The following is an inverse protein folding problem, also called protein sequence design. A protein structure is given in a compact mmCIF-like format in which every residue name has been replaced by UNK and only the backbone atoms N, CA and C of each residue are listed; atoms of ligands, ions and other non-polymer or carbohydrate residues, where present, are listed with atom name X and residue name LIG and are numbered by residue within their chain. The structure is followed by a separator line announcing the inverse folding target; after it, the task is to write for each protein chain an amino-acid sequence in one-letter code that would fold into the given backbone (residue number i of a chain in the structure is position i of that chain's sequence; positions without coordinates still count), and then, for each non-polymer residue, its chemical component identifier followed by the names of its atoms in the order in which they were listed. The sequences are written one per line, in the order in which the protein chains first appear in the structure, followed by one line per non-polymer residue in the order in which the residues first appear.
data_IF_846137616108
#
_entry.id   IF_846137616108
#
_cell.length_a   1.000
_cell.length_b   1.000
_cell.length_c   1.000
_cell.angle_alpha   90.00
_cell.angle_beta   90.00
_cell.angle_gamma   90.00
#
_symmetry.space_group_name_H-M   'P 1'
#
loop_
_entity.id
_entity.type
_entity.pdbx_description
1 polymer ?
#
# COMPACT_ATOMS: atom_id res chain seq x y z
N UNK A 1 -3.89 0.71 5.30
CA UNK A 1 -3.43 -0.58 4.93
C UNK A 1 -2.36 0.21 4.30
N UNK A 2 -0.59 -0.50 5.58
CA UNK A 2 0.47 0.14 5.10
C UNK A 2 1.02 -1.24 4.41
N UNK A 3 1.22 -1.56 3.50
CA UNK A 3 1.51 -3.11 2.21
C UNK A 3 2.70 -2.99 2.80
N UNK A 4 3.29 -3.33 4.83
CA UNK A 4 4.90 -3.52 5.44
C UNK A 4 5.09 -5.04 4.99
N UNK A 5 4.97 -5.74 3.78
CA UNK A 5 6.13 -7.22 3.74
C UNK A 5 6.82 -6.81 2.83
N UNK A 6 7.76 -6.47 3.29
CA UNK A 6 9.07 -6.30 2.71
C UNK A 6 10.22 -7.17 2.85
N UNK A 7 9.91 -8.22 1.55
CA UNK A 7 11.00 -9.99 1.28
C UNK A 7 11.50 -9.73 0.25
N UNK A 8 12.53 -9.09 0.26
CA UNK A 8 13.86 -9.11 -0.51
C UNK A 8 14.34 -10.08 -0.27
N UNK A 9 13.90 -11.69 -1.30
CA UNK A 9 15.18 -12.64 -1.83
C UNK A 9 15.99 -11.69 -2.49
N UNK A 10 17.48 -11.36 -1.89
CA UNK A 10 18.67 -11.81 -2.56
C UNK A 10 19.15 -13.40 -2.09
N UNK A 11 18.40 -14.34 -2.83
CA UNK A 11 19.11 -15.48 -2.63
C UNK A 11 20.31 -15.64 -3.11
N UNK A 12 21.28 -15.68 -2.27
CA UNK A 12 22.57 -16.76 -2.68
C UNK A 12 22.33 -17.47 -2.57
N UNK A 13 22.24 -18.51 -3.68
CA UNK A 13 21.50 -19.49 -4.04
C UNK A 13 23.25 -20.53 -4.11
N UNK A 14 24.26 -20.61 -3.26
CA UNK A 14 25.10 -21.36 -3.12
C UNK A 14 26.54 -20.47 -2.37
N UNK A 15 27.20 -21.70 -1.93
CA UNK A 15 28.49 -21.76 -1.22
C UNK A 15 29.50 -21.04 -1.79
N UNK A 16 29.97 -20.20 -1.54
CA UNK A 16 31.11 -20.18 -2.22
C UNK A 16 31.88 -18.67 -3.54
N UNK A 17 30.81 -18.74 -4.13
CA UNK A 17 31.01 -18.12 -5.73
C UNK A 17 30.34 -16.91 -6.24
N UNK A 18 29.64 -16.44 -5.54
CA UNK A 18 28.86 -14.99 -5.48
C UNK A 18 27.94 -15.48 -6.74
N UNK A 19 27.73 -16.40 -6.85
CA UNK A 19 26.11 -17.01 -7.56
C UNK A 19 24.82 -16.67 -7.24
N UNK A 20 24.10 -15.75 -8.03
CA UNK A 20 22.76 -15.12 -7.26
C UNK A 20 21.84 -16.46 -8.11
N UNK A 21 19.91 -16.36 -7.38
CA UNK A 21 19.07 -17.44 -8.49
C UNK A 21 17.89 -16.89 -7.56
N UNK A 22 17.06 -16.95 -8.42
CA UNK A 22 15.75 -17.05 -7.79
C UNK A 22 15.03 -18.32 -8.25
N UNK A 23 13.75 -18.82 -8.02
CA UNK A 23 13.25 -20.55 -8.29
C UNK A 23 12.06 -19.68 -7.33
N UNK A 24 10.69 -19.81 -8.13
CA UNK A 24 9.33 -20.03 -7.95
C UNK A 24 9.45 -21.45 -6.99
N UNK A 25 8.89 -21.65 -5.94
CA UNK A 25 8.74 -22.74 -5.23
C UNK A 25 7.79 -23.36 -5.18
N UNK A 26 7.30 -24.36 -4.98
CA UNK A 26 5.89 -25.15 -4.97
C UNK A 26 5.42 -25.68 -6.19
N UNK A 27 4.42 -26.88 -6.45
CA UNK A 27 3.66 -27.40 -7.74
C UNK A 27 2.93 -26.87 -7.99
N UNK A 28 3.05 -26.11 -9.28
CA UNK A 28 2.20 -25.52 -10.39
C UNK A 28 1.05 -26.53 -10.99
N UNK A 29 -0.05 -26.71 -10.33
CA UNK A 29 -0.72 -27.84 -11.60
C UNK A 29 -1.79 -27.46 -13.02
N UNK A 30 -1.38 -28.38 -13.57
CA UNK A 30 -1.60 -28.68 -14.96
C UNK A 30 -3.05 -28.72 -14.63
N UNK A 31 -3.88 -27.86 -15.89
CA UNK A 31 -5.66 -27.81 -15.06
C UNK A 31 -5.73 -26.98 -16.26
N UNK A 32 -7.28 -27.16 -16.57
CA UNK A 32 -8.09 -26.55 -17.29
C UNK A 32 -8.87 -25.26 -16.78
N UNK A 33 -8.60 -24.17 -17.37
CA UNK A 33 -9.00 -23.02 -16.88
C UNK A 33 -7.88 -21.75 -15.34
N UNK A 34 -8.77 -21.37 -15.14
CA UNK A 34 -7.48 -20.53 -14.12
C UNK A 34 -7.98 -21.09 -12.41
N UNK A 35 -8.69 -21.74 -12.08
CA UNK A 35 -9.36 -22.22 -11.15
C UNK A 35 -9.56 -21.12 -9.96
N UNK A 36 -10.15 -20.10 -10.36
CA UNK A 36 -11.08 -18.79 -9.50
C UNK A 36 -12.35 -19.69 -9.29
N UNK A 37 -13.18 -19.87 -10.35
CA UNK A 37 -14.55 -20.99 -9.73
C UNK A 37 -14.15 -22.00 -9.76
N UNK A 38 -15.24 -22.70 -8.67
CA UNK A 38 -15.16 -24.31 -8.43
C UNK A 38 -16.16 -24.61 -10.08
N UNK A 39 -15.70 -26.10 -10.52
CA UNK A 39 -15.53 -27.00 -11.40
C UNK A 39 -16.42 -28.11 -11.63
N UNK A 40 -16.59 -28.43 -12.21
CA UNK A 40 -18.19 -29.63 -12.12
C UNK A 40 -16.46 -30.99 -11.45
N UNK A 41 -16.73 -31.66 -10.71
CA UNK A 41 -16.31 -32.34 -10.20
C UNK A 41 -17.09 -34.13 -10.30
N UNK A 42 -17.99 -33.70 -11.61
CA UNK A 42 -18.67 -35.29 -11.68
C UNK A 42 -18.68 -36.16 -12.65
N UNK A 43 -17.37 -35.00 -13.43
CA UNK A 43 -16.63 -35.44 -14.57
C UNK A 43 -14.73 -35.39 -14.23
N UNK A 44 -14.18 -35.92 -15.79
CA UNK A 44 -12.33 -35.45 -15.03
C UNK A 44 -11.88 -34.88 -16.10
N UNK A 45 -13.16 -33.86 -16.43
CA UNK A 45 -12.92 -32.92 -17.48
C UNK A 45 -11.53 -31.93 -16.77
N UNK A 46 -12.04 -31.70 -15.68
CA UNK A 46 -11.01 -30.66 -14.86
C UNK A 46 -10.26 -30.60 -14.15
N UNK A 47 -9.89 -32.31 -13.94
CA UNK A 47 -8.72 -33.14 -13.02
C UNK A 47 -7.64 -32.47 -13.27
N UNK A 48 -6.55 -32.07 -12.25
CA UNK A 48 -5.30 -31.65 -12.91
C UNK A 48 -4.38 -32.84 -13.39
N UNK A 49 -3.68 -32.77 -14.56
CA UNK A 49 -3.16 -33.70 -15.44
C UNK A 49 -1.77 -34.08 -14.64
N UNK A 50 -1.46 -33.08 -13.96
CA UNK A 50 0.24 -33.45 -13.09
C UNK A 50 0.16 -31.86 -12.89
N UNK A 51 1.67 -31.95 -12.83
CA UNK A 51 2.55 -30.32 -12.42
C UNK A 51 3.34 -30.47 -12.85
N UNK A 52 3.40 -28.95 -13.51
CA UNK A 52 4.67 -28.09 -14.44
C UNK A 52 5.82 -28.98 -13.75
N UNK A 53 7.05 -29.60 -14.91
CA UNK A 53 8.01 -30.20 -14.16
C UNK A 53 8.57 -29.43 -13.97
N UNK A 54 9.60 -29.69 -13.22
CA UNK A 54 10.65 -28.99 -12.63
C UNK A 54 12.05 -27.88 -13.91
N UNK A 55 11.65 -28.70 -14.75
CA UNK A 55 12.81 -28.08 -15.66
C UNK A 55 11.86 -27.01 -16.46
N UNK A 56 10.94 -26.85 -16.54
CA UNK A 56 9.86 -25.50 -16.76
C UNK A 56 9.46 -24.90 -15.95
N UNK A 57 9.79 -24.88 -14.57
CA UNK A 57 9.74 -24.15 -13.57
C UNK A 57 9.87 -22.75 -13.63
N UNK A 58 9.31 -21.74 -13.33
CA UNK A 58 10.24 -20.17 -13.14
C UNK A 58 11.46 -20.25 -12.16
N UNK A 59 12.59 -20.18 -13.30
CA UNK A 59 13.76 -19.79 -12.42
C UNK A 59 14.64 -18.39 -13.35
N UNK A 60 15.49 -17.95 -12.36
CA UNK A 60 16.74 -16.96 -12.77
C UNK A 60 18.22 -17.72 -12.22
N UNK A 61 18.84 -17.53 -13.07
CA UNK A 61 20.31 -17.78 -12.57
C UNK A 61 21.27 -17.40 -12.76
N UNK A 62 21.43 -15.98 -12.30
CA UNK A 62 23.26 -15.10 -12.38
C UNK A 62 22.49 -14.09 -13.92
N UNK A 63 21.73 -13.53 -13.78
CA UNK A 63 20.44 -12.91 -14.69
C UNK A 63 22.06 -11.93 -15.35
N UNK A 64 22.24 -11.28 -16.39
CA UNK A 64 22.98 -10.58 -17.44
C UNK A 64 22.97 -9.05 -16.53
N UNK A 65 21.55 -8.77 -15.78
CA UNK A 65 21.63 -7.64 -14.71
C UNK A 65 22.25 -7.55 -14.04
N UNK A 66 22.76 -8.79 -13.47
CA UNK A 66 23.77 -8.79 -12.00
C UNK A 66 22.49 -8.90 -10.74
N UNK A 67 21.22 -9.31 -11.57
CA UNK A 67 20.35 -8.41 -9.89
C UNK A 67 19.03 -9.21 -9.68
N UNK A 68 18.47 -9.94 -8.75
CA UNK A 68 17.77 -11.11 -8.83
C UNK A 68 16.84 -10.22 -7.80
N UNK A 69 15.08 -10.08 -7.72
CA UNK A 69 14.38 -9.59 -6.78
C UNK A 69 12.77 -10.05 -7.28
N UNK A 70 12.19 -10.10 -5.90
CA UNK A 70 10.34 -10.40 -5.65
C UNK A 70 9.70 -9.63 -4.74
N UNK A 71 8.99 -8.81 -5.37
CA UNK A 71 8.19 -8.37 -4.29
C UNK A 71 6.49 -9.13 -4.59
N UNK A 72 6.13 -10.14 -4.49
CA UNK A 72 5.02 -10.70 -4.34
C UNK A 72 4.34 -10.48 -5.97
N UNK A 73 5.12 -9.73 -7.17
CA UNK A 73 4.91 -9.62 -8.47
C UNK A 73 4.91 -10.55 -9.45
N UNK A 74 4.27 -10.85 -10.49
CA UNK A 74 4.71 -11.78 -11.76
C UNK A 74 5.69 -12.00 -12.45
N UNK A 75 6.36 -13.13 -11.94
CA UNK A 75 7.57 -12.98 -12.16
C UNK A 75 7.92 -14.01 -13.62
N UNK A 76 7.27 -14.02 -14.73
CA UNK A 76 7.21 -14.98 -15.55
C UNK A 76 6.83 -14.16 -16.90
N UNK A 77 7.04 -13.71 -18.05
CA UNK A 77 6.50 -13.06 -19.08
C UNK A 77 5.05 -13.50 -19.46
N UNK A 78 4.72 -12.66 -20.00
CA UNK A 78 2.72 -13.28 -21.17
C UNK A 78 3.00 -14.37 -21.95
N UNK A 79 4.10 -14.74 -22.07
CA UNK A 79 4.64 -15.97 -22.82
C UNK A 79 4.58 -17.43 -22.27
N UNK A 80 4.86 -17.36 -21.08
CA UNK A 80 4.98 -18.56 -19.96
C UNK A 80 3.74 -19.20 -20.33
N UNK A 81 3.74 -20.57 -20.52
CA UNK A 81 2.82 -21.64 -21.14
C UNK A 81 2.00 -22.09 -19.82
N UNK A 82 2.26 -22.00 -18.86
CA UNK A 82 1.50 -21.95 -17.48
C UNK A 82 0.88 -21.38 -16.72
N UNK A 83 -0.69 -21.29 -16.73
CA UNK A 83 -1.14 -20.52 -15.40
C UNK A 83 -0.35 -20.71 -14.25
N UNK A 84 -0.17 -19.54 -13.70
CA UNK A 84 -0.39 -19.66 -12.11
C UNK A 84 -0.86 -19.26 -11.00
N UNK A 85 -1.53 -17.82 -11.45
CA UNK A 85 -1.93 -17.03 -10.29
C UNK A 85 -2.46 -15.77 -11.12
N UNK A 86 -3.69 -15.56 -10.70
CA UNK A 86 -4.21 -13.92 -11.23
C UNK A 86 -3.85 -12.99 -9.87
N UNK A 87 -2.97 -13.41 -8.67
CA UNK A 87 -2.80 -12.70 -7.82
C UNK A 87 -1.72 -12.08 -7.66
N UNK A 88 -0.99 -11.70 -8.43
CA UNK A 88 0.23 -10.72 -8.45
C UNK A 88 0.05 -9.59 -7.99
N UNK A 89 0.83 -9.00 -7.04
CA UNK A 89 1.06 -7.90 -6.91
C UNK A 89 1.29 -6.72 -7.51
N UNK A 90 0.62 -5.54 -8.17
CA UNK A 90 0.50 -4.48 -8.50
C UNK A 90 2.48 -3.88 -8.53
N UNK A 91 2.76 -3.38 -9.68
CA UNK A 91 4.06 -3.45 -9.85
C UNK A 91 5.25 -2.24 -9.25
N UNK A 92 4.20 -1.57 -7.98
CA UNK A 92 4.46 -0.36 -7.20
C UNK A 92 5.69 -0.85 -6.74
N UNK A 93 5.85 -1.96 -5.60
CA UNK A 93 6.89 -2.24 -4.51
C UNK A 93 8.52 -2.74 -5.11
N UNK A 94 8.00 -3.53 -6.73
CA UNK A 94 9.19 -4.20 -7.31
C UNK A 94 10.25 -2.95 -8.09
N UNK A 95 9.15 -2.21 -8.48
CA UNK A 95 9.91 -1.32 -9.51
C UNK A 95 10.32 -0.37 -8.37
N UNK A 96 9.88 -0.01 -7.43
CA UNK A 96 10.90 0.99 -6.26
C UNK A 96 12.16 0.22 -6.10
N UNK A 97 12.32 -1.37 -5.53
CA UNK A 97 13.21 -2.32 -5.14
C UNK A 97 14.47 -2.07 -6.74
N UNK A 98 13.97 -2.11 -7.35
CA UNK A 98 14.75 -2.24 -8.86
C UNK A 98 15.24 -0.96 -9.07
N UNK A 99 14.24 -0.17 -9.23
CA UNK A 99 15.37 1.96 -9.08
C UNK A 99 16.05 2.01 -8.29
N UNK A 100 15.81 1.46 -7.03
CA UNK A 100 16.66 1.60 -5.71
C UNK A 100 18.56 0.81 -6.52
N UNK A 101 17.92 -0.30 -6.35
CA UNK A 101 19.08 -0.84 -6.73
C UNK A 101 19.89 -0.55 -8.27
N UNK A 102 18.79 -0.11 -9.20
CA UNK A 102 20.00 0.58 -10.38
C UNK A 102 20.54 2.02 -10.40
N UNK A 103 20.52 2.59 -8.92
CA UNK A 103 21.02 3.52 -8.89
C UNK A 103 22.43 3.40 -8.61
N UNK A 104 23.03 2.24 -8.43
CA UNK A 104 24.18 1.77 -7.53
C UNK A 104 24.92 0.86 -8.85
N UNK A 105 26.15 0.48 -8.84
CA UNK A 105 26.69 -0.58 -9.55
C UNK A 105 26.59 -1.72 -8.38
N UNK A 106 27.27 -0.87 -7.62
CA UNK A 106 27.51 -2.18 -5.90
C UNK A 106 26.15 -1.87 -5.52
N UNK A 107 25.66 -2.50 -4.42
CA UNK A 107 24.77 -2.37 -3.49
C UNK A 107 25.24 -3.05 -2.50
N UNK A 108 25.27 -2.55 -1.30
CA UNK A 108 25.93 -2.59 0.17
C UNK A 108 25.04 -3.28 0.91
N UNK A 109 25.15 -3.53 2.27
CA UNK A 109 24.01 -4.04 3.55
C UNK A 109 23.29 -2.56 3.76
N UNK A 110 24.33 -1.59 4.04
CA UNK A 110 23.78 -0.10 4.13
C UNK A 110 22.61 -0.08 3.22
N UNK A 111 22.51 -0.05 1.79
CA UNK A 111 21.74 -0.18 0.90
C UNK A 111 20.84 -1.01 1.16
N UNK A 112 20.55 -1.82 1.52
CA UNK A 112 19.41 -3.13 1.93
C UNK A 112 18.85 -2.95 2.72
N UNK A 113 19.44 -1.77 3.53
CA UNK A 113 18.73 -1.04 5.19
C UNK A 113 17.87 -0.35 5.08
N UNK A 114 18.37 0.65 3.77
CA UNK A 114 17.60 1.72 3.12
C UNK A 114 16.63 1.56 2.40
N UNK A 115 16.69 0.38 1.59
CA UNK A 115 15.64 -0.05 0.97
C UNK A 115 14.23 -0.42 2.08
N UNK A 116 14.63 -1.16 2.66
CA UNK A 116 13.52 -1.70 3.68
C UNK A 116 12.80 -0.75 5.01
N UNK A 117 13.61 0.21 4.86
CA UNK A 117 13.30 1.47 5.45
C UNK A 117 12.33 2.49 4.63
N UNK A 118 12.69 2.18 3.44
CA UNK A 118 11.97 3.01 2.02
C UNK A 118 10.46 3.34 2.16
N UNK A 119 10.03 4.32 2.48
CA UNK A 119 8.82 5.03 2.83
C UNK A 119 8.30 5.37 1.73
N UNK A 120 8.02 5.68 0.40
CA UNK A 120 8.13 5.98 -0.75
C UNK A 120 6.85 5.30 -1.64
N UNK A 121 5.59 6.01 -1.94
CA UNK A 121 4.57 5.30 -2.42
C UNK A 121 4.80 5.57 -3.76
N UNK A 122 5.03 4.35 -4.83
CA UNK A 122 5.12 4.44 -6.15
C UNK A 122 3.45 4.19 -7.07
N UNK A 123 2.23 4.25 -6.04
CA UNK A 123 1.26 3.69 -6.39
C UNK A 123 0.83 5.51 -6.60
N UNK A 124 1.45 6.30 -5.19
CA UNK A 124 1.10 7.74 -5.12
C UNK A 124 1.66 8.63 -6.17
N UNK A 125 2.49 8.29 -6.82
CA UNK A 125 3.34 8.68 -8.06
C UNK A 125 3.18 8.38 -9.08
N UNK A 126 1.93 7.53 -9.25
CA UNK A 126 1.16 7.21 -10.63
C UNK A 126 0.33 7.82 -10.41
N UNK A 127 -0.28 8.18 -9.31
CA UNK A 127 -1.92 9.08 -9.00
C UNK A 127 -1.99 10.32 -9.03
N UNK A 128 -0.99 10.63 -8.37
CA UNK A 128 -0.85 12.52 -8.33
C UNK A 128 -0.89 13.15 -9.48
N UNK A 129 -0.31 12.44 -10.49
CA UNK A 129 -0.08 13.15 -11.67
C UNK A 129 -1.83 13.45 -12.53
N UNK A 130 -2.59 12.75 -12.34
CA UNK A 130 -4.32 12.91 -12.38
C UNK A 130 -4.73 13.51 -11.47
N UNK A 131 -4.57 14.22 -10.30
CA UNK A 131 -4.81 14.63 -9.18
C UNK A 131 -4.59 16.16 -9.14
N UNK A 132 -3.31 16.38 -9.59
CA UNK A 132 -2.52 17.66 -9.87
C UNK A 132 -3.10 18.53 -10.88
N UNK A 133 -3.88 17.59 -12.44
CA UNK A 133 -4.62 17.89 -13.24
C UNK A 133 -5.98 19.18 -12.84
N UNK A 134 -6.37 18.63 -11.41
CA UNK A 134 -7.35 20.00 -11.08
C UNK A 134 -6.87 21.18 -10.72
N UNK A 135 -5.33 21.57 -10.99
CA UNK A 135 -5.07 23.12 -11.32
C UNK A 135 -5.90 23.33 -12.40
N UNK A 136 -6.33 22.97 -13.32
CA UNK A 136 -6.85 23.73 -14.69
C UNK A 136 -8.50 24.02 -13.91
N UNK A 137 -8.65 24.03 -12.72
CA UNK A 137 -9.89 24.25 -12.60
C UNK A 137 -10.12 24.78 -10.96
N UNK A 138 -8.86 25.27 -10.76
CA UNK A 138 -8.66 26.50 -9.38
C UNK A 138 -9.65 27.14 -9.07
N UNK A 139 -10.33 27.91 -10.32
CA UNK A 139 -11.50 28.47 -9.65
C UNK A 139 -12.85 27.93 -9.42
N UNK A 140 -13.18 27.08 -9.75
CA UNK A 140 -14.35 26.07 -8.80
C UNK A 140 -14.06 25.85 -7.24
N UNK A 141 -12.54 25.66 -6.78
CA UNK A 141 -12.79 25.04 -5.59
C UNK A 141 -12.48 25.95 -4.38
N UNK A 142 -12.78 25.88 -3.28
CA UNK A 142 -12.59 26.35 -2.03
C UNK A 142 -10.94 26.87 -1.09
N UNK A 143 -10.98 27.67 -0.94
CA UNK A 143 -9.75 28.08 -0.63
C UNK A 143 -9.16 26.54 0.57
N UNK A 144 -9.70 25.54 0.96
CA UNK A 144 -9.51 24.83 1.61
C UNK A 144 -9.31 23.66 0.80
N UNK A 145 -9.63 23.34 0.09
CA UNK A 145 -9.21 22.59 -1.35
C UNK A 145 -8.38 22.79 -2.20
N UNK A 146 -7.77 24.10 -2.46
CA UNK A 146 -6.48 24.75 -3.07
C UNK A 146 -5.55 24.04 -1.52
N UNK A 147 -5.78 24.85 -0.37
CA UNK A 147 -4.51 24.40 0.24
C UNK A 147 -4.54 23.19 0.48
N UNK A 148 -5.13 21.94 0.15
CA UNK A 148 -5.01 20.28 0.05
C UNK A 148 -4.49 20.11 -0.83
N UNK A 149 -4.44 20.97 -2.48
CA UNK A 149 -3.91 20.72 -3.72
C UNK A 149 -2.44 20.61 -3.63
N UNK A 150 -1.83 22.22 -3.24
CA UNK A 150 -0.91 22.99 -3.07
C UNK A 150 0.05 21.90 -2.17
N UNK A 151 -0.63 21.20 -1.52
CA UNK A 151 0.12 19.99 0.06
C UNK A 151 0.59 18.68 -0.96
N UNK A 152 -0.01 18.58 -1.75
CA UNK A 152 -0.20 17.22 -2.69
C UNK A 152 0.91 17.66 -4.00
N UNK A 153 0.91 18.96 -4.27
CA UNK A 153 2.06 19.82 -5.38
C UNK A 153 3.21 19.70 -5.01
N UNK A 154 3.74 19.90 -3.89
CA UNK A 154 4.78 20.00 -3.04
C UNK A 154 5.43 18.68 -2.49
N UNK A 155 4.71 17.76 -2.85
CA UNK A 155 5.08 16.44 -2.03
C UNK A 155 5.76 15.54 -2.87
N UNK A 156 6.86 14.62 -2.10
CA UNK A 156 7.57 13.80 -3.01
C UNK A 156 7.44 12.83 -3.01
N UNK A 157 5.98 12.54 -2.60
CA UNK A 157 5.11 10.85 -2.66
C UNK A 157 6.00 10.32 -1.35
N UNK A 158 6.35 11.22 -0.14
CA UNK A 158 7.20 9.97 0.99
C UNK A 158 6.27 10.25 2.02
N UNK A 159 5.42 9.06 2.32
CA UNK A 159 4.90 8.78 3.90
C UNK A 159 5.33 9.07 5.02
N UNK A 160 5.69 10.42 5.29
CA UNK A 160 6.26 10.58 6.34
C UNK A 160 5.09 11.39 7.35
N UNK A 161 4.94 10.55 8.69
CA UNK A 161 4.09 10.85 9.29
C UNK A 161 3.82 12.51 9.92
N UNK A 162 5.14 13.06 9.89
CA UNK A 162 4.49 14.66 9.87
C UNK A 162 3.88 15.56 8.93
N UNK A 163 3.98 14.64 7.26
CA UNK A 163 2.95 15.26 6.56
C UNK A 163 1.53 15.13 6.54
N UNK A 164 1.25 16.33 6.10
CA UNK A 164 -0.27 16.34 5.51
C UNK A 164 -0.64 15.46 4.35
N UNK A 165 0.00 15.82 3.29
CA UNK A 165 -0.06 15.44 1.81
C UNK A 165 0.07 13.44 2.28
N UNK A 166 0.14 12.57 2.66
CA UNK A 166 -0.47 11.23 2.70
C UNK A 166 -1.34 11.27 3.54
N UNK A 167 -1.66 11.78 4.10
CA UNK A 167 -3.32 11.60 4.58
C UNK A 167 -4.29 11.89 3.90
N UNK A 168 -3.86 13.01 2.78
CA UNK A 168 -4.85 13.86 2.28
C UNK A 168 -5.12 12.73 0.73
N UNK A 169 -4.05 12.49 0.49
CA UNK A 169 -3.92 11.26 -1.04
C UNK A 169 -4.52 9.95 -0.21
N UNK A 170 -4.70 9.61 1.06
CA UNK A 170 -5.26 8.22 1.08
C UNK A 170 -6.52 8.66 1.64
N UNK A 171 -7.19 9.55 1.95
CA UNK A 171 -8.44 10.10 1.75
C UNK A 171 -8.92 10.01 0.57
N UNK A 172 -8.18 10.78 -0.53
CA UNK A 172 -8.43 11.12 -1.49
C UNK A 172 -8.53 9.22 -2.67
N UNK A 173 -8.15 8.54 -2.36
CA UNK A 173 -7.66 7.18 -2.96
C UNK A 173 -8.85 6.42 -2.05
N UNK A 174 -9.56 6.33 -1.18
CA UNK A 174 -11.02 5.58 -0.53
C UNK A 174 -12.11 6.71 -1.14
N UNK A 175 -11.99 7.45 -1.29
CA UNK A 175 -13.07 8.38 -1.92
C UNK A 175 -13.24 8.08 -3.38
N UNK A 176 -12.19 7.97 -4.30
CA UNK A 176 -11.74 7.56 -5.59
C UNK A 176 -12.43 6.06 -6.15
N UNK A 177 -11.88 5.44 -5.13
CA UNK A 177 -12.38 4.03 -5.30
C UNK A 177 -14.04 4.31 -5.09
N UNK A 178 -13.94 4.48 -4.13
CA UNK A 178 -15.80 4.37 -4.24
C UNK A 178 -16.76 4.95 -4.63
N UNK A 179 -16.12 6.27 -5.53
CA UNK A 179 -16.98 7.37 -6.53
C UNK A 179 -16.41 6.40 -7.94
N UNK A 180 -15.64 5.52 -8.03
CA UNK A 180 -15.70 4.88 -9.73
C UNK A 180 -16.14 3.73 -9.56
N UNK A 181 -16.81 3.01 -8.38
CA UNK A 181 -16.94 1.57 -8.18
C UNK A 181 -18.19 0.84 -7.89
N UNK A 182 -18.57 1.99 -6.39
CA UNK A 182 -19.80 1.81 -5.35
C UNK A 182 -21.43 1.93 -6.45
N UNK A 183 -21.59 2.38 -7.51
CA UNK A 183 -22.63 2.32 -8.31
C UNK A 183 -22.84 1.19 -9.04
N UNK A 184 -21.72 0.57 -9.49
CA UNK A 184 -22.01 -0.73 -10.09
C UNK A 184 -21.81 -1.87 -8.97
N UNK A 185 -21.00 -1.58 -8.37
CA UNK A 185 -20.86 -3.06 -7.45
C UNK A 185 -22.01 -2.93 -6.43
N UNK A 186 -22.48 -1.87 -6.04
CA UNK A 186 -23.78 -1.51 -5.10
C UNK A 186 -23.06 -1.99 -3.82
N UNK A 187 -23.82 -2.89 -2.96
CA UNK A 187 -23.49 -3.71 -1.56
C UNK A 187 -22.17 -4.47 -1.71
N UNK A 188 -22.10 -4.82 -2.80
CA UNK A 188 -20.37 -5.76 -3.02
C UNK A 188 -19.32 -4.38 -2.86
N UNK A 189 -19.39 -3.47 -3.11
CA UNK A 189 -18.40 -2.56 -2.51
C UNK A 189 -18.00 -2.65 -1.27
N UNK A 190 -18.76 -2.55 -0.14
CA UNK A 190 -17.95 -2.80 0.83
C UNK A 190 -17.69 -4.31 1.23
N UNK A 191 -17.42 -5.19 0.82
CA UNK A 191 -17.07 -6.46 0.27
C UNK A 191 -15.66 -6.92 -0.03
N UNK A 192 -15.77 -5.80 -1.31
CA UNK A 192 -14.24 -6.23 -2.52
C UNK A 192 -13.88 -4.90 -2.87
N UNK A 193 -14.18 -3.63 -2.28
CA UNK A 193 -12.99 -2.92 -2.49
C UNK A 193 -11.63 -2.79 -2.44
N UNK A 194 -11.48 -3.37 -1.61
CA UNK A 194 -9.45 -3.50 -1.55
C UNK A 194 -8.90 -4.56 -2.36
N UNK A 195 -9.28 -5.35 -3.02
CA UNK A 195 -8.81 -6.75 -3.64
C UNK A 195 -9.02 -6.36 -5.41
N UNK A 196 -10.03 -5.84 -5.63
CA UNK A 196 -10.15 -5.35 -7.21
C UNK A 196 -10.10 -3.78 -7.29
N UNK A 197 -10.31 -3.34 -6.65
CA UNK A 197 -10.35 -1.89 -7.03
C UNK A 197 -8.70 -0.98 -7.52
N UNK A 198 -7.84 -1.74 -6.32
CA UNK A 198 -6.49 -0.89 -6.75
C UNK A 198 -6.12 -1.14 -8.19
N UNK A 199 -6.38 -2.75 -8.92
CA UNK A 199 -5.93 -2.99 -9.80
C UNK A 199 -6.77 -2.69 -11.37
N UNK A 200 -8.18 -2.37 -10.66
CA UNK A 200 -9.11 -1.49 -11.64
C UNK A 200 -8.89 0.13 -11.69
N UNK A 201 -7.74 0.63 -10.84
CA UNK A 201 -7.35 2.15 -11.10
C UNK A 201 -6.04 1.57 -12.04
N UNK A 202 -5.18 1.18 -11.47
CA UNK A 202 -3.82 0.71 -12.09
C UNK A 202 -3.91 0.46 -13.69
N UNK A 203 -5.04 -0.39 -13.88
CA UNK A 203 -5.50 -0.60 -15.08
C UNK A 203 -6.11 0.50 -16.43
N UNK A 204 -7.18 1.40 -15.86
CA UNK A 204 -7.46 2.49 -16.06
C UNK A 204 -6.60 3.56 -16.33
N UNK A 205 -5.45 3.60 -15.47
CA UNK A 205 -4.92 4.61 -15.46
C UNK A 205 -3.06 4.45 -16.50
N UNK A 206 -2.93 3.32 -16.57
CA UNK A 206 -2.65 2.48 -17.91
C UNK A 206 -2.74 2.20 -19.19
N UNK A 207 -3.53 1.87 -19.01
CA UNK A 207 -4.58 1.70 -20.86
C UNK A 207 -5.53 2.53 -20.89
N UNK A 208 -5.82 3.45 -20.19
CA UNK A 208 -7.36 4.35 -20.48
C UNK A 208 -8.35 3.90 -19.73
N UNK A 209 -9.09 5.00 -19.30
CA UNK A 209 -11.05 4.95 -18.84
C UNK A 209 -11.80 4.08 -19.62
N UNK A 210 -12.80 3.63 -19.52
CA UNK A 210 -13.71 2.57 -19.78
C UNK A 210 -14.68 3.39 -18.95
N UNK A 211 -16.01 2.38 -19.55
CA UNK A 211 -17.71 2.96 -19.01
C UNK A 211 -18.04 2.29 -17.42
N UNK A 212 -16.89 2.06 -16.96
CA UNK A 212 -17.11 2.47 -15.34
C UNK A 212 -16.82 3.64 -14.66
N UNK A 213 -16.32 4.63 -15.65
CA UNK A 213 -15.96 6.14 -15.23
C UNK A 213 -17.54 6.60 -14.91
N UNK A 214 -18.16 6.16 -15.63
CA UNK A 214 -19.47 6.92 -15.98
C UNK A 214 -20.37 6.66 -14.36
N UNK A 215 -20.53 7.31 -13.96
CA UNK A 215 -21.28 6.84 -12.52
C UNK A 215 -23.12 6.68 -13.15
N UNK A 216 -23.62 5.72 -12.89
CA UNK A 216 -25.08 5.04 -13.56
C UNK A 216 -26.24 5.83 -12.89
N UNK A 217 -25.99 6.36 -11.67
CA UNK A 217 -26.99 7.11 -11.17
C UNK A 217 -27.23 8.30 -11.40
N UNK A 218 -26.34 8.63 -12.54
CA UNK A 218 -26.49 10.31 -12.72
C UNK A 218 -27.18 10.11 -14.14
N UNK A 219 -27.94 11.30 -14.95
CA UNK A 219 -28.27 11.71 -15.92
C UNK A 219 -27.15 11.90 -17.13
N UNK A 220 -26.19 12.38 -16.60
CA UNK A 220 -24.90 12.97 -17.20
C UNK A 220 -23.79 11.91 -17.48
N UNK A 221 -23.21 11.35 -18.25
CA UNK A 221 -21.93 10.72 -18.56
C UNK A 221 -20.57 11.25 -18.21
N UNK A 222 -20.47 10.92 -16.74
CA UNK A 222 -19.44 11.66 -16.01
C UNK A 222 -17.53 11.14 -16.93
N UNK A 223 -16.60 11.95 -16.78
CA UNK A 223 -15.03 11.52 -17.28
C UNK A 223 -14.59 11.35 -15.78
N UNK A 224 -13.31 10.75 -16.48
CA UNK A 224 -12.51 10.59 -14.85
C UNK A 224 -12.17 11.51 -14.00
N UNK A 225 -11.67 12.79 -14.88
CA UNK A 225 -11.57 14.00 -14.38
C UNK A 225 -12.54 14.48 -13.22
N UNK A 226 -13.77 14.51 -14.05
CA UNK A 226 -14.99 14.78 -13.00
C UNK A 226 -15.07 13.42 -11.67
N UNK A 227 -14.76 12.24 -12.12
CA UNK A 227 -14.82 11.40 -10.68
C UNK A 227 -13.53 12.28 -9.87
N UNK A 228 -11.98 12.22 -10.23
CA UNK A 228 -11.18 13.04 -9.45
C UNK A 228 -11.35 13.98 -8.79
N UNK A 229 -11.88 14.98 -9.38
CA UNK A 229 -12.66 16.23 -8.75
C UNK A 229 -13.58 16.03 -7.28
N UNK A 230 -14.60 15.16 -7.76
CA UNK A 230 -15.80 14.78 -6.73
C UNK A 230 -14.52 14.09 -5.71
N UNK A 231 -13.80 13.21 -5.86
CA UNK A 231 -13.50 12.43 -4.57
C UNK A 231 -12.26 13.43 -4.11
N UNK A 232 -11.78 14.34 -4.89
CA UNK A 232 -11.11 14.98 -4.05
C UNK A 232 -11.87 16.12 -3.03
N UNK A 233 -13.05 16.21 -3.52
CA UNK A 233 -13.86 17.26 -2.78
C UNK A 233 -14.57 16.46 -1.68
N UNK A 234 -14.89 15.08 -1.74
CA UNK A 234 -14.86 14.28 -1.06
C UNK A 234 -14.13 14.14 -0.04
N UNK A 235 -13.20 14.09 -0.17
CA UNK A 235 -11.99 13.33 0.57
C UNK A 235 -11.44 14.70 1.88
N UNK A 236 -11.36 16.30 1.20
CA UNK A 236 -11.34 17.37 1.75
C UNK A 236 -12.32 18.05 2.93
N UNK A 237 -13.67 17.25 2.58
CA UNK A 237 -14.68 17.78 3.54
C UNK A 237 -14.80 16.67 4.58
N UNK A 238 -14.09 15.31 4.32
CA UNK A 238 -13.83 13.71 5.51
C UNK A 238 -12.73 14.44 6.11
N UNK A 239 -11.71 14.95 5.89
CA UNK A 239 -10.77 15.94 6.38
C UNK A 239 -10.81 16.85 7.31
N UNK A 240 -11.85 17.56 6.34
CA UNK A 240 -12.16 18.75 7.67
C UNK A 240 -13.06 18.23 8.85
N UNK A 241 -14.46 17.70 8.19
CA UNK A 241 -15.06 16.54 9.61
C UNK A 241 -14.02 15.98 10.84
N UNK A 242 -13.68 15.25 10.43
CA UNK A 242 -12.35 14.47 11.03
C UNK A 242 -11.56 15.05 11.83
N UNK A 243 -10.38 16.15 11.24
CA UNK A 243 -9.75 16.58 11.70
C UNK A 243 -9.48 18.07 11.50
N UNK A 244 -10.56 18.93 11.35
CA UNK A 244 -11.24 20.10 11.29
C UNK A 244 -10.30 21.10 10.34
N UNK A 245 -10.48 22.44 10.40
CA UNK A 245 -10.32 23.43 9.14
C UNK A 245 -9.09 23.49 8.74
N UNK A 246 -7.95 23.19 9.53
CA UNK A 246 -6.04 23.61 9.23
C UNK A 246 -5.64 22.54 8.88
N UNK A 247 -5.04 22.21 7.33
CA UNK A 247 -4.53 21.11 7.00
C UNK A 247 -3.15 20.82 7.43
N UNK A 248 -2.67 21.57 8.00
CA UNK A 248 -1.51 21.38 9.11
C UNK A 248 -1.55 20.35 10.23
N UNK A 249 -2.85 20.01 10.52
CA UNK A 249 -3.42 19.54 11.26
C UNK A 249 -3.45 18.09 10.98
N UNK A 250 -3.61 17.68 9.59
CA UNK A 250 -3.81 16.58 8.98
C UNK A 250 -2.63 15.48 8.58
N UNK A 251 -1.68 15.23 10.08
CA UNK A 251 -0.66 14.83 9.94
C UNK A 251 -1.28 13.43 9.61
N UNK A 252 0.19 12.17 8.96
CA UNK A 252 -0.65 11.19 8.89
C UNK A 252 -0.52 9.83 9.75
N UNK A 253 0.68 10.21 10.54
CA UNK A 253 0.63 9.71 12.25
C UNK A 253 -0.30 9.90 13.07
N UNK A 254 -0.92 10.79 12.81
CA UNK A 254 -2.50 10.29 13.49
C UNK A 254 -3.56 9.81 12.77
N UNK A 255 -3.59 9.74 12.14
CA UNK A 255 -4.28 8.41 11.13
C UNK A 255 -3.99 6.92 10.92
N UNK A 256 -2.87 7.09 11.40
CA UNK A 256 -2.19 5.48 11.53
C UNK A 256 -1.49 5.36 12.33
N UNK A 257 -2.27 4.23 13.13
CA UNK A 257 -1.21 3.51 14.29
C UNK A 257 -1.01 2.20 14.29
N UNK A 258 0.17 1.77 14.13
CA UNK A 258 0.84 0.21 14.01
C UNK A 258 0.05 -0.42 15.53
N UNK A 259 -1.02 -0.68 15.97
CA UNK A 259 -0.65 -2.16 17.15
C UNK A 259 -0.24 -3.31 16.70
N UNK A 260 0.88 -3.79 17.59
CA UNK A 260 1.37 -4.85 17.73
C UNK A 260 0.84 -5.76 18.73
N UNK A 261 0.11 -6.82 18.07
CA UNK A 261 -0.96 -7.56 18.65
C UNK A 261 0.19 -8.90 19.21
N UNK A 262 0.49 -8.54 20.71
CA UNK A 262 1.14 -9.56 21.28
C UNK A 262 0.24 -10.70 21.75
N UNK A 263 -0.05 -11.76 20.84
CA UNK A 263 -0.95 -12.90 20.75
C UNK A 263 0.12 -13.96 21.12
N UNK A 264 0.89 -13.88 22.57
CA UNK A 264 1.83 -14.69 23.23
C UNK A 264 1.49 -14.50 25.17
N UNK A 265 0.08 -14.57 25.42
CA UNK A 265 -0.29 -15.09 26.76
C UNK A 265 0.26 -16.30 27.01
N UNK A 266 1.15 -16.65 27.45
CA UNK A 266 1.73 -17.21 27.87
C UNK A 266 3.39 -16.95 28.56
N UNK A 267 3.59 -15.69 29.44
CA UNK A 267 4.44 -15.72 30.11
C UNK A 267 3.72 -14.48 31.69
N UNK A 268 4.43 -14.99 32.06
CA UNK A 268 4.18 -14.13 33.63
C UNK A 268 4.24 -13.02 33.68
N UNK A 269 3.10 -12.51 34.59
CA UNK A 269 2.62 -11.16 34.60
C UNK A 269 3.68 -10.55 35.63
N UNK A 270 5.01 -10.20 35.60
CA UNK A 270 5.61 -9.52 36.36
C UNK A 270 7.10 -8.40 35.68
N UNK A 271 7.03 -8.47 34.56
CA UNK A 271 7.91 -7.40 33.78
C UNK A 271 7.53 -6.29 32.68
N UNK A 272 6.49 -6.15 33.33
CA UNK A 272 5.98 -4.59 32.40
C UNK A 272 6.51 -3.46 32.85
N UNK A 273 7.73 -2.87 32.63
CA UNK A 273 8.14 -1.20 32.31
C UNK A 273 9.66 -1.79 31.39
N UNK A 274 9.56 -2.14 30.27
CA UNK A 274 10.64 -1.69 28.80
C UNK A 274 10.40 0.04 28.45
N UNK A 275 10.76 0.43 29.10
CA UNK A 275 11.06 2.22 28.66
C UNK A 275 12.01 1.42 27.26
N UNK A 276 11.36 2.56 25.97
CA UNK A 276 12.55 2.36 25.19
C UNK A 276 13.58 3.01 25.00
N UNK A 277 14.82 2.67 25.65
CA UNK A 277 16.42 3.69 25.90
C UNK A 277 16.82 2.87 24.87
N UNK A 278 17.46 3.46 23.57
CA UNK A 278 18.67 3.13 23.35
C UNK A 278 19.90 2.77 23.69
N UNK A 279 20.51 1.70 24.15
CA UNK A 279 21.68 2.28 24.62
C UNK A 279 22.37 2.38 23.51
N UNK A 280 23.01 3.63 23.56
CA UNK A 280 24.45 4.06 23.01
C UNK A 280 25.78 3.07 23.06
N UNK A 281 25.93 2.74 22.55
CA UNK A 281 27.70 2.37 22.58
C UNK A 281 28.89 3.35 22.77
N UNK A 282 29.10 3.70 24.04
CA UNK A 282 30.61 3.85 23.74
C UNK A 282 31.05 4.14 25.80
N UNK A 283 31.97 3.65 25.60
CA UNK A 283 32.60 3.07 26.95
C UNK A 283 33.16 4.43 27.97
N UNK A 284 32.89 4.10 29.25
CA UNK A 284 34.01 4.39 30.57
C UNK A 284 33.80 5.82 30.49
N UNK A 285 33.06 6.23 31.75
CA UNK A 285 34.14 6.81 33.53
C UNK A 285 33.37 7.59 34.04
N UNK A 286 33.24 7.23 35.19
CA UNK A 286 32.76 7.76 36.86
C UNK A 286 32.36 9.08 36.29
N UNK A 287 31.30 9.10 37.42
CA UNK A 287 30.80 10.18 38.41
C UNK A 287 30.15 11.07 38.86
N UNK A 288 29.17 10.82 40.01
CA UNK A 288 28.42 12.10 40.39
C UNK A 288 27.10 12.62 39.96
N UNK A 289 26.40 12.72 40.78
CA UNK A 289 24.99 13.45 40.91
C UNK A 289 24.79 14.18 39.83
N UNK A 290 23.23 15.04 39.76
CA UNK A 290 22.22 15.53 40.09
C UNK A 290 20.96 15.20 39.89
N UNK A 291 19.73 15.61 40.98
CA UNK A 291 18.46 15.93 40.72
C UNK A 291 17.68 16.62 39.64
N UNK A 292 16.26 16.60 39.32
CA UNK A 292 15.44 16.86 38.91
C UNK A 292 13.69 16.26 38.80
N UNK A 293 13.02 16.67 39.91
CA UNK A 293 11.54 16.26 39.49
C UNK A 293 11.13 16.88 38.61
N UNK A 294 9.88 16.17 37.54
CA UNK A 294 8.32 16.71 37.52
C UNK A 294 7.92 15.37 37.32
N UNK A 295 6.62 15.86 37.91
CA UNK A 295 5.27 15.36 38.69
C UNK A 295 4.72 14.95 36.93
N UNK A 296 3.96 13.64 37.14
CA UNK A 296 3.03 12.92 36.42
C UNK A 296 1.45 13.42 36.98
N UNK A 297 0.92 14.01 36.00
CA UNK A 297 -0.70 14.61 36.29
C UNK A 297 -1.30 12.84 35.22
N UNK A 298 -1.75 12.20 36.58
CA UNK A 298 -2.74 11.59 35.93
C UNK A 298 -4.60 12.17 35.48
N UNK A 299 -4.29 11.27 34.11
CA UNK A 299 -6.29 11.35 33.44
C UNK A 299 -6.57 10.46 33.69
N UNK A 300 -8.03 10.23 33.45
CA UNK A 300 -8.62 9.10 34.10
C UNK A 300 -8.81 7.98 33.14
N UNK A 301 -9.36 7.01 33.30
CA UNK A 301 -9.45 5.58 32.40
C UNK A 301 -9.87 6.11 31.27
N UNK A 302 -10.78 5.77 29.83
CA UNK A 302 -11.43 5.78 29.09
C UNK A 302 -11.82 4.58 28.41
N UNK A 303 -12.30 3.85 29.30
CA UNK A 303 -13.09 2.43 28.76
C UNK A 303 -14.06 2.83 27.78
N UNK A 304 -13.91 2.34 26.59
CA UNK A 304 -14.19 3.32 25.39
C UNK A 304 -13.86 2.20 23.89
N UNK A 305 -14.65 0.99 23.44
CA UNK A 305 -13.95 0.72 22.17
C UNK A 305 -14.06 1.36 20.65
N UNK A 306 -12.70 2.38 21.18
CA UNK A 306 -13.07 3.66 19.96
C UNK A 306 -11.87 2.95 19.07
N UNK A 307 -11.82 2.19 18.38
CA UNK A 307 -11.64 1.45 17.02
C UNK A 307 -11.91 3.24 16.22
N UNK A 308 -11.37 4.38 15.75
CA UNK A 308 -11.44 4.80 14.47
C UNK A 308 -10.61 4.54 13.33
N UNK A 309 -11.78 3.60 13.02
CA UNK A 309 -11.82 3.64 11.68
C UNK A 309 -12.05 4.87 10.79
N UNK A 310 -10.69 4.72 9.84
CA UNK A 310 -10.98 5.89 8.99
C UNK A 310 -11.94 5.66 8.37
N UNK A 311 -13.36 6.47 8.43
CA UNK A 311 -14.51 6.08 7.50
C UNK A 311 -14.74 7.59 6.83
N UNK A 312 -14.55 7.75 5.74
CA UNK A 312 -15.25 8.54 4.73
C UNK A 312 -16.69 8.32 5.23
N UNK A 313 -16.90 9.58 6.09
CA UNK A 313 -18.37 9.61 6.04
C UNK A 313 -19.31 10.69 5.55
N UNK A 314 -20.06 10.14 4.28
CA UNK A 314 -20.84 11.22 3.44
C UNK A 314 -22.42 11.55 4.22
N UNK A 315 -23.40 12.73 3.72
CA UNK A 315 -24.24 13.01 3.97
C UNK A 315 -25.51 12.25 3.10
N UNK A 316 -26.40 11.50 3.89
CA UNK A 316 -27.43 10.73 3.35
C UNK A 316 -28.12 11.73 2.07
N UNK A 317 -28.44 11.17 1.03
CA UNK A 317 -29.36 11.93 0.04
C UNK A 317 -30.61 12.49 0.68
N UNK A 318 -30.56 13.43 0.75
CA UNK A 318 -32.04 14.31 1.01
C UNK A 318 -32.98 13.52 0.29
N UNK A 319 -33.72 12.91 0.07
CA UNK A 319 -35.11 12.75 -0.22
C UNK A 319 -35.88 13.58 -0.78
#
# INVERSE_FOLDING_TARGET
MVDNYFLVFIRKCGIGDGNIGMSAGGGIPIREGDGILIRDGTTDRYDWKGYVPFEQMPFSLNPENGTVSSANNRTVSDDYPYFISHSFDLPYRINRIREMIGQKQVVGVEDFIMMLANQHSDYARLVTPYLLKLNDRQDEMTPLELQALDALEEWNHEINPALPAPTIFEFFRRCFLKNLLADELGELFDKMWDISGEYYIYRILTTGPDYWVDNINTPETETLNDIVILSFRDAVSSLEKDYGRDPSQWKWGRSQLIRIFTKFTCIDRKLQTVSASFPNCRNRQRGSQILGNHEISQSPSLRGDDSHELSCQFPSPQR
#
